data_IF_258722126734
#
_entry.id   IF_258722126734
#
_cell.length_a   1.000
_cell.length_b   1.000
_cell.length_c   1.000
_cell.angle_alpha   90.00
_cell.angle_beta   90.00
_cell.angle_gamma   90.00
#
_symmetry.space_group_name_H-M   'P 1'
#
loop_
_entity.id
_entity.type
_entity.pdbx_description
1 polymer ?
#
# COMPACT_ATOMS: atom_id res chain seq x y z
N UNK A 1 -31.35 0.39 18.98
CA UNK A 1 -29.73 -0.33 18.95
C UNK A 1 -28.45 0.30 19.12
N UNK A 2 -27.99 0.59 20.30
CA UNK A 2 -26.52 1.44 20.66
C UNK A 2 -25.56 1.08 19.32
N UNK A 3 -25.62 1.92 18.73
CA UNK A 3 -24.58 2.41 17.11
C UNK A 3 -22.96 2.08 18.08
N UNK A 4 -21.95 1.26 17.19
CA UNK A 4 -20.84 1.72 18.15
C UNK A 4 -20.33 2.89 18.50
N UNK A 5 -19.78 3.15 19.88
CA UNK A 5 -18.81 3.99 20.20
C UNK A 5 -17.78 4.45 19.46
N UNK A 6 -17.63 5.80 19.13
CA UNK A 6 -16.41 6.30 18.21
C UNK A 6 -15.27 5.76 19.01
N UNK A 7 -14.78 5.47 20.21
CA UNK A 7 -13.51 5.13 20.37
C UNK A 7 -13.67 3.19 20.13
N UNK A 8 -14.86 2.40 20.10
CA UNK A 8 -14.92 0.94 19.25
C UNK A 8 -14.05 0.59 18.09
N UNK A 9 -15.08 1.80 17.22
CA UNK A 9 -14.85 1.57 15.76
C UNK A 9 -13.33 2.00 15.58
N UNK A 10 -12.89 2.98 16.25
CA UNK A 10 -11.32 3.70 16.06
C UNK A 10 -10.49 2.53 16.44
N UNK A 11 -10.83 1.96 17.94
CA UNK A 11 -9.61 0.47 17.85
C UNK A 11 -9.59 -0.42 17.06
N UNK A 12 -10.29 -0.12 16.27
CA UNK A 12 -10.63 -1.29 14.99
C UNK A 12 -9.94 -0.83 14.22
N UNK A 13 -9.88 0.21 13.54
CA UNK A 13 -9.12 1.45 12.27
C UNK A 13 -8.33 1.59 12.70
N UNK A 14 -7.55 2.01 13.79
CA UNK A 14 -6.24 2.35 14.15
C UNK A 14 -5.42 1.46 13.67
N UNK A 15 -5.56 -0.04 13.63
CA UNK A 15 -4.50 -1.64 13.36
C UNK A 15 -4.62 -1.01 11.47
N UNK A 16 -5.16 -0.01 11.10
CA UNK A 16 -4.63 -0.45 9.24
C UNK A 16 -3.99 1.20 9.45
N UNK A 17 -3.56 1.60 10.74
CA UNK A 17 -2.49 2.95 10.08
C UNK A 17 -1.11 2.20 10.93
N UNK A 18 -0.29 3.20 10.59
CA UNK A 18 0.96 2.83 10.68
C UNK A 18 1.09 2.94 12.53
N UNK A 19 1.75 1.99 13.17
CA UNK A 19 2.20 2.18 14.66
C UNK A 19 2.43 3.21 15.25
N UNK A 20 3.03 4.03 14.46
CA UNK A 20 3.37 5.81 14.84
C UNK A 20 2.60 6.37 14.32
N UNK A 21 1.63 6.49 13.68
CA UNK A 21 0.24 7.43 13.31
C UNK A 21 -0.28 7.71 14.42
N UNK A 22 -0.58 9.02 14.73
CA UNK A 22 -1.64 9.53 15.74
C UNK A 22 -2.75 9.79 14.97
N UNK A 23 -4.19 9.45 15.72
CA UNK A 23 -5.85 9.70 15.36
C UNK A 23 -6.67 10.35 15.97
N UNK A 24 -6.67 11.53 15.26
CA UNK A 24 -8.12 12.54 15.87
C UNK A 24 -9.60 12.34 15.50
N UNK A 25 -10.33 12.55 16.28
CA UNK A 25 -12.02 12.77 15.71
C UNK A 25 -12.31 13.94 16.29
N UNK A 26 -12.77 15.24 15.28
CA UNK A 26 -13.71 15.78 15.77
C UNK A 26 -14.57 15.92 15.05
N UNK A 27 -15.98 16.70 15.85
CA UNK A 27 -16.88 16.77 15.09
C UNK A 27 -16.61 18.68 15.13
N UNK A 28 -17.80 19.38 14.80
CA UNK A 28 -17.81 20.65 14.19
C UNK A 28 -16.97 21.85 15.05
N UNK A 29 -17.03 21.36 15.87
CA UNK A 29 -16.56 22.35 17.18
C UNK A 29 -15.03 21.82 18.19
N UNK A 30 -15.20 20.68 18.43
CA UNK A 30 -14.00 19.90 19.35
C UNK A 30 -13.82 18.58 18.85
N UNK A 31 -12.32 18.39 19.30
CA UNK A 31 -12.33 17.10 19.37
C UNK A 31 -12.85 16.04 20.36
N UNK A 32 -13.29 14.89 20.03
CA UNK A 32 -13.90 13.78 20.44
C UNK A 32 -13.48 12.42 21.05
N UNK A 33 -12.80 12.37 20.04
CA UNK A 33 -11.50 11.22 20.12
C UNK A 33 -10.12 11.53 19.32
N UNK A 34 -9.07 11.13 20.93
CA UNK A 34 -7.78 11.38 20.34
C UNK A 34 -7.09 10.05 20.85
N UNK A 35 -6.24 9.22 19.70
CA UNK A 35 -4.87 8.10 20.03
C UNK A 35 -3.69 8.60 19.93
N UNK A 36 -3.22 8.90 20.79
CA UNK A 36 -1.85 9.47 20.25
C UNK A 36 -0.28 8.35 19.91
N UNK A 37 0.28 7.98 19.24
CA UNK A 37 1.19 7.62 18.86
C UNK A 37 2.46 7.87 19.49
N UNK A 38 3.75 6.45 20.01
CA UNK A 38 5.00 6.76 19.86
C UNK A 38 5.59 7.95 20.02
N UNK A 39 5.34 8.97 18.69
CA UNK A 39 6.47 9.30 17.96
C UNK A 39 5.66 10.88 17.62
N UNK A 40 4.23 11.02 17.64
CA UNK A 40 3.98 11.82 17.65
C UNK A 40 2.55 12.23 18.83
N UNK A 41 3.04 12.97 19.82
CA UNK A 41 1.33 13.20 20.58
C UNK A 41 1.36 14.54 20.71
N UNK A 42 -0.03 15.21 19.95
CA UNK A 42 0.03 16.72 19.92
C UNK A 42 -0.78 16.83 21.30
N UNK A 43 -1.15 16.27 22.40
CA UNK A 43 -1.62 16.03 23.53
C UNK A 43 -3.45 16.84 23.94
N UNK A 44 -3.80 16.11 22.69
CA UNK A 44 -5.13 16.36 22.57
C UNK A 44 -5.94 15.92 23.47
N UNK A 45 -7.10 16.22 24.62
CA UNK A 45 -7.78 15.56 24.96
C UNK A 45 -9.29 16.17 24.59
N UNK A 46 -10.08 14.46 24.60
CA UNK A 46 -11.73 14.97 24.12
C UNK A 46 -12.53 16.33 24.81
N UNK A 47 -12.85 17.14 24.20
CA UNK A 47 -13.72 18.29 24.33
C UNK A 47 -12.46 19.62 24.00
N UNK A 48 -11.29 19.58 23.60
CA UNK A 48 -10.41 20.60 23.26
C UNK A 48 -11.21 21.17 21.90
N UNK A 49 -11.08 21.78 21.73
CA UNK A 49 -11.37 22.71 20.67
C UNK A 49 -10.73 22.91 19.50
N UNK A 50 -11.70 22.86 18.18
CA UNK A 50 -10.67 22.66 17.03
C UNK A 50 -10.41 23.91 16.37
N UNK A 51 -8.31 23.92 16.44
CA UNK A 51 -7.58 25.74 16.49
C UNK A 51 -7.56 25.80 15.02
N UNK A 52 -7.94 27.31 14.31
CA UNK A 52 -8.13 27.50 12.89
C UNK A 52 -6.79 27.47 12.31
N UNK A 53 -5.64 26.76 12.77
CA UNK A 53 -4.59 26.63 12.13
C UNK A 53 -4.26 25.26 11.96
N UNK A 54 -5.24 24.13 12.21
CA UNK A 54 -4.93 22.66 12.23
C UNK A 54 -5.51 22.26 11.12
N UNK A 55 -5.27 21.68 10.80
CA UNK A 55 -5.62 20.75 9.25
C UNK A 55 -6.65 20.44 9.19
N UNK A 56 -7.16 20.27 10.79
CA UNK A 56 -8.67 19.52 10.50
C UNK A 56 -9.67 20.54 10.51
N UNK A 57 -9.41 21.64 11.32
CA UNK A 57 -10.41 22.67 11.10
C UNK A 57 -10.58 23.18 9.04
N UNK A 58 -9.49 22.82 8.94
CA UNK A 58 -8.99 23.00 7.59
C UNK A 58 -9.74 22.30 6.33
N UNK A 59 -9.99 21.42 7.09
CA UNK A 59 -10.89 19.62 6.48
C UNK A 59 -12.49 20.16 6.59
N UNK A 60 -13.04 20.72 8.11
CA UNK A 60 -14.40 20.94 8.41
C UNK A 60 -14.91 21.91 7.47
N UNK A 61 -14.10 22.75 7.29
CA UNK A 61 -13.82 24.38 6.45
C UNK A 61 -14.87 24.53 5.09
N UNK A 62 -13.27 23.05 4.37
CA UNK A 62 -13.79 23.11 2.86
C UNK A 62 -14.42 21.90 2.22
N UNK A 63 -14.62 21.32 3.56
CA UNK A 63 -15.67 20.17 3.31
C UNK A 63 -15.29 19.02 2.32
N UNK A 64 -13.67 18.88 1.92
CA UNK A 64 -12.77 17.84 1.56
C UNK A 64 -11.80 17.42 2.20
N UNK A 65 -10.80 16.27 1.70
CA UNK A 65 -9.78 15.85 2.41
C UNK A 65 -8.76 17.13 2.48
N UNK A 66 -7.94 17.56 3.05
CA UNK A 66 -6.95 18.65 2.98
C UNK A 66 -5.35 17.22 3.94
N UNK A 67 -5.01 18.11 3.60
CA UNK A 67 -3.32 17.39 4.12
C UNK A 67 -2.14 18.07 3.92
N UNK A 68 -1.25 18.60 5.27
CA UNK A 68 -0.48 19.44 5.10
C UNK A 68 0.76 19.65 6.24
N UNK A 69 1.68 19.82 5.68
CA UNK A 69 2.82 19.29 6.83
C UNK A 69 2.86 20.73 8.16
N UNK A 70 2.72 20.70 9.16
CA UNK A 70 2.88 21.09 10.36
C UNK A 70 4.13 21.78 11.10
N UNK A 71 5.14 22.64 10.09
CA UNK A 71 6.02 22.98 10.83
C UNK A 71 5.49 24.19 11.94
N UNK A 72 6.54 23.82 12.71
CA UNK A 72 6.32 24.37 14.85
C UNK A 72 6.67 26.05 15.25
N UNK A 73 6.15 26.47 15.66
CA UNK A 73 6.76 27.48 16.25
C UNK A 73 6.28 27.80 18.04
N UNK A 74 6.52 26.38 18.62
CA UNK A 74 6.81 26.35 20.19
C UNK A 74 6.66 25.25 20.88
N UNK A 75 5.62 24.64 20.59
CA UNK A 75 5.08 23.44 21.83
C UNK A 75 5.51 21.96 21.34
N UNK A 76 6.10 21.45 20.59
CA UNK A 76 6.37 19.91 20.12
C UNK A 76 6.95 19.59 18.44
N UNK A 77 6.63 18.25 18.07
CA UNK A 77 7.26 17.85 16.90
C UNK A 77 6.80 18.57 15.85
N UNK A 78 7.74 18.42 14.67
CA UNK A 78 6.79 18.28 13.35
C UNK A 78 6.22 17.45 12.86
N UNK A 79 4.82 17.46 12.02
CA UNK A 79 3.94 16.29 11.76
C UNK A 79 3.49 16.91 10.34
N UNK A 80 2.90 15.22 9.75
CA UNK A 80 2.09 15.62 8.64
C UNK A 80 0.63 14.90 8.75
N UNK A 81 -0.16 16.27 8.85
CA UNK A 81 -1.72 16.34 9.18
C UNK A 81 -2.40 15.53 7.38
N UNK A 82 -2.90 14.66 7.88
CA UNK A 82 -4.34 14.23 7.11
C UNK A 82 -5.76 14.37 7.29
N UNK A 83 -6.51 15.16 7.23
CA UNK A 83 -7.83 15.35 7.61
C UNK A 83 -8.76 14.62 6.66
N UNK A 84 -9.98 13.97 6.84
CA UNK A 84 -11.11 13.52 6.09
C UNK A 84 -12.23 13.90 6.48
N UNK A 85 -13.43 14.74 5.77
CA UNK A 85 -14.66 14.51 6.57
C UNK A 85 -15.51 13.58 6.46
N UNK A 86 -15.90 12.97 7.96
CA UNK A 86 -17.09 12.63 7.76
C UNK A 86 -18.59 12.36 7.52
N UNK A 87 -18.61 12.06 6.10
CA UNK A 87 -20.09 12.51 5.44
C UNK A 87 -21.27 12.11 6.00
N UNK A 88 -22.06 13.09 6.42
CA UNK A 88 -23.82 12.12 6.33
C UNK A 88 -24.63 13.18 5.42
N UNK A 89 -25.05 12.28 4.75
CA UNK A 89 -26.37 12.90 3.72
C UNK A 89 -25.40 14.06 2.98
N UNK A 90 -24.21 13.90 2.73
CA UNK A 90 -23.55 15.04 2.33
C UNK A 90 -23.10 16.45 2.28
N UNK A 91 -23.46 16.10 4.07
CA UNK A 91 -23.44 17.06 4.90
C UNK A 91 -21.79 16.77 6.05
N UNK A 92 -21.21 17.21 6.30
CA UNK A 92 -20.14 17.20 7.07
C UNK A 92 -20.28 17.89 8.47
N UNK A 93 -20.05 15.75 9.15
CA UNK A 93 -20.61 15.82 10.63
C UNK A 93 -19.14 15.64 11.58
N UNK A 94 -18.31 15.86 10.81
CA UNK A 94 -16.72 15.64 11.45
C UNK A 94 -15.69 15.19 11.24
N UNK A 95 -14.46 15.18 11.76
CA UNK A 95 -13.10 14.91 10.68
C UNK A 95 -12.68 13.75 11.20
N UNK A 96 -11.84 12.87 10.67
CA UNK A 96 -10.99 12.17 11.10
C UNK A 96 -9.37 12.86 10.53
N UNK A 97 -8.61 12.82 11.46
CA UNK A 97 -7.57 13.56 11.17
C UNK A 97 -6.29 11.89 11.77
N UNK A 98 -5.40 11.66 10.66
CA UNK A 98 -4.18 11.05 10.86
C UNK A 98 -3.22 11.97 10.69
N UNK A 99 -2.11 12.09 11.91
CA UNK A 99 -1.63 12.61 12.39
C UNK A 99 0.12 11.69 12.50
N UNK A 100 1.17 11.95 11.14
CA UNK A 100 2.38 11.51 11.27
C UNK A 100 3.77 11.92 11.32
N UNK A 101 4.03 11.50 11.96
CA UNK A 101 5.74 12.23 12.63
C UNK A 101 6.09 13.10 10.95
N UNK A 102 6.26 12.07 9.84
CA UNK A 102 6.60 12.52 8.41
C UNK A 102 5.47 12.42 7.65
N UNK A 103 5.38 13.20 6.50
CA UNK A 103 4.48 13.09 4.99
C UNK A 103 4.85 11.69 5.24
N UNK A 104 3.68 10.68 5.30
CA UNK A 104 3.87 8.93 4.34
C UNK A 104 4.27 9.41 2.88
N UNK A 105 5.66 8.71 2.90
CA UNK A 105 5.83 8.49 1.48
C UNK A 105 5.41 6.73 1.48
N UNK A 106 3.96 7.31 0.55
CA UNK A 106 3.51 6.60 -0.26
C UNK A 106 4.69 6.61 -1.70
N UNK A 107 6.06 6.80 -1.06
CA UNK A 107 6.40 6.30 -2.15
C UNK A 107 5.77 4.41 -2.80
N UNK A 108 4.61 4.79 -3.40
CA UNK A 108 4.46 2.99 -4.48
C UNK A 108 5.71 2.81 -4.63
N UNK A 109 5.97 1.57 -3.71
CA UNK A 109 7.77 1.31 -4.09
C UNK A 109 7.76 0.75 -5.83
N UNK A 110 7.57 1.74 -6.38
CA UNK A 110 7.37 1.29 -7.80
C UNK A 110 8.17 0.71 -8.43
N UNK A 111 9.49 0.12 -7.56
CA UNK A 111 10.74 -0.82 -7.82
C UNK A 111 10.19 -2.13 -7.27
N UNK A 112 11.51 -2.95 -7.12
CA UNK A 112 11.66 -3.83 -6.49
C UNK A 112 12.98 -4.19 -6.24
N UNK A 113 13.80 -3.90 -4.92
CA UNK A 113 15.13 -3.52 -4.69
C UNK A 113 15.79 -5.38 -4.99
N UNK A 114 16.73 -5.83 -6.27
CA UNK A 114 17.32 -6.61 -6.25
C UNK A 114 18.87 -6.44 -5.80
N UNK A 115 19.28 -7.77 -5.53
CA UNK A 115 20.87 -7.89 -4.87
C UNK A 115 21.62 -8.53 -6.28
N UNK A 116 22.86 -7.93 -6.60
CA UNK A 116 23.41 -8.41 -7.60
C UNK A 116 24.63 -8.92 -7.32
N UNK A 117 25.82 -9.05 -7.40
CA UNK A 117 26.79 -9.98 -6.77
C UNK A 117 27.79 -8.70 -5.86
N UNK A 118 27.29 -7.32 -5.98
CA UNK A 118 28.14 -6.09 -5.34
C UNK A 118 27.85 -4.81 -5.07
N UNK A 119 26.02 -4.96 -5.26
CA UNK A 119 25.41 -3.99 -4.76
C UNK A 119 23.94 -4.36 -5.03
N UNK A 120 22.89 -3.63 -4.48
CA UNK A 120 21.46 -3.31 -4.27
C UNK A 120 20.53 -2.57 -5.45
N UNK A 121 20.36 -2.92 -6.33
CA UNK A 121 19.34 -2.23 -7.52
C UNK A 121 18.15 -2.05 -7.61
N UNK A 122 17.37 -0.49 -7.03
CA UNK A 122 15.60 -0.67 -7.44
C UNK A 122 15.86 -0.77 -8.77
N UNK A 123 14.80 -2.14 -9.22
CA UNK A 123 14.41 -1.98 -10.54
C UNK A 123 13.23 -1.67 -10.40
N UNK A 124 12.46 -0.93 -11.11
CA UNK A 124 10.93 -0.32 -11.38
C UNK A 124 10.59 -1.79 -11.93
N UNK A 125 9.05 -1.66 -11.10
CA UNK A 125 8.10 -3.37 -11.85
C UNK A 125 7.85 -3.28 -12.98
N UNK A 126 7.45 -2.12 -13.90
CA UNK A 126 7.73 -1.90 -15.41
C UNK A 126 8.97 -2.46 -16.06
N UNK A 127 9.72 -2.75 -15.40
CA UNK A 127 10.92 -3.67 -15.99
C UNK A 127 11.04 -4.70 -15.77
N UNK A 128 10.52 -5.35 -14.45
CA UNK A 128 10.21 -6.84 -14.27
C UNK A 128 9.89 -7.78 -14.91
N UNK A 129 10.33 -8.83 -15.61
CA UNK A 129 10.14 -9.22 -16.92
C UNK A 129 9.00 -10.59 -15.65
N UNK A 130 9.66 -11.27 -14.76
CA UNK A 130 9.46 -12.41 -13.90
C UNK A 130 10.14 -12.73 -13.09
N UNK A 131 9.68 -13.45 -11.70
CA UNK A 131 10.63 -13.68 -11.13
C UNK A 131 10.30 -15.11 -10.99
N UNK A 132 12.02 -16.09 -10.76
CA UNK A 132 11.90 -17.55 -10.90
C UNK A 132 12.56 -17.87 -9.43
N UNK A 133 12.03 -18.85 -8.94
CA UNK A 133 12.43 -19.83 -7.87
C UNK A 133 13.62 -20.47 -8.31
N UNK A 134 15.20 -20.28 -8.18
CA UNK A 134 16.29 -20.96 -8.34
C UNK A 134 17.27 -20.98 -7.25
N UNK A 135 17.37 -22.27 -6.82
CA UNK A 135 18.68 -22.47 -5.99
C UNK A 135 18.02 -21.78 -4.70
N UNK A 136 17.08 -22.51 -3.79
CA UNK A 136 16.20 -21.54 -2.99
C UNK A 136 16.73 -20.06 -2.75
N UNK A 137 16.46 -19.11 -3.66
CA UNK A 137 16.70 -18.27 -4.15
C UNK A 137 15.42 -17.65 -5.14
N UNK A 138 15.29 -16.65 -4.81
CA UNK A 138 14.27 -15.35 -6.06
C UNK A 138 14.86 -15.26 -6.74
N UNK A 139 15.27 -15.45 -8.19
CA UNK A 139 15.81 -14.68 -9.00
C UNK A 139 14.71 -13.70 -9.63
N UNK A 140 14.82 -12.42 -9.69
CA UNK A 140 14.13 -11.20 -10.36
C UNK A 140 14.63 -11.06 -12.08
N UNK A 141 13.67 -11.03 -12.70
CA UNK A 141 14.43 -10.99 -14.19
C UNK A 141 14.01 -9.24 -14.95
N UNK A 142 14.51 -8.69 -14.94
CA UNK A 142 14.30 -7.61 -15.43
C UNK A 142 14.78 -7.54 -17.14
N UNK A 143 14.18 -6.68 -17.81
CA UNK A 143 14.46 -5.90 -19.08
C UNK A 143 16.27 -5.60 -19.47
N UNK A 144 16.97 -5.04 -18.01
CA UNK A 144 18.00 -4.85 -18.40
C UNK A 144 19.35 -5.13 -17.34
N UNK A 145 18.59 -5.88 -16.29
CA UNK A 145 19.56 -6.68 -15.08
C UNK A 145 18.67 -7.59 -14.81
N UNK A 146 19.43 -8.36 -13.76
CA UNK A 146 19.05 -9.78 -13.14
C UNK A 146 19.76 -9.83 -11.67
N UNK A 147 18.92 -10.32 -10.54
CA UNK A 147 19.73 -10.04 -9.74
C UNK A 147 18.29 -11.13 -8.87
N UNK A 148 19.44 -11.21 -7.33
CA UNK A 148 18.44 -12.17 -6.29
C UNK A 148 17.61 -11.34 -5.19
N UNK A 149 16.26 -11.87 -5.16
CA UNK A 149 15.50 -11.11 -3.44
C UNK A 149 15.42 -12.39 -2.57
N UNK A 150 15.91 -11.64 -1.15
CA UNK A 150 15.77 -12.25 0.31
C UNK A 150 14.53 -12.81 0.41
N UNK A 151 13.09 -12.64 -0.23
CA UNK A 151 12.37 -13.03 0.18
C UNK A 151 11.84 -14.10 -0.66
N UNK A 152 11.34 -15.65 -0.16
CA UNK A 152 10.64 -16.42 -1.48
C UNK A 152 10.05 -16.01 -2.13
N UNK A 153 9.41 -16.78 -3.27
CA UNK A 153 8.08 -16.07 -4.18
C UNK A 153 6.54 -16.05 -3.25
N UNK A 154 6.09 -16.75 -2.64
CA UNK A 154 5.28 -16.70 -1.75
C UNK A 154 5.33 -15.36 -0.55
N UNK A 155 6.49 -14.92 -0.14
CA UNK A 155 6.80 -13.79 0.46
C UNK A 155 6.55 -12.86 -0.35
N UNK A 156 7.26 -12.31 -1.23
CA UNK A 156 7.51 -11.52 -2.59
C UNK A 156 6.06 -11.27 -3.41
N UNK A 157 5.51 -11.91 -3.75
CA UNK A 157 3.80 -11.81 -3.86
C UNK A 157 3.51 -11.20 -3.56
N UNK A 158 3.34 -11.06 -2.15
CA UNK A 158 2.25 -9.91 -1.32
C UNK A 158 3.03 -8.57 -1.51
N UNK A 159 3.77 -8.18 -1.58
CA UNK A 159 4.60 -7.14 -1.92
C UNK A 159 4.34 -6.81 -3.34
N UNK A 160 4.03 -7.48 -4.92
CA UNK A 160 3.99 -7.10 -5.98
C UNK A 160 2.47 -6.66 -6.53
N UNK A 161 2.39 -5.56 -6.97
CA UNK A 161 1.25 -5.26 -7.73
C UNK A 161 0.43 -6.27 -8.81
N UNK A 162 -0.66 -6.62 -7.64
CA UNK A 162 -1.49 -7.78 -8.49
C UNK A 162 -2.27 -7.07 -9.92
N UNK A 163 -2.20 -6.16 -10.08
CA UNK A 163 -2.81 -5.69 -11.37
C UNK A 163 -1.89 -5.88 -12.41
N UNK A 164 -0.07 -6.25 -12.20
CA UNK A 164 0.51 -6.13 -13.25
C UNK A 164 1.29 -8.02 -12.73
N UNK A 165 1.35 -8.58 -11.58
CA UNK A 165 2.19 -9.94 -11.39
C UNK A 165 1.07 -10.94 -11.14
N UNK A 166 1.25 -12.21 -11.60
CA UNK A 166 0.44 -13.39 -11.29
C UNK A 166 1.86 -14.60 -11.24
N UNK A 167 0.81 -15.42 -10.55
CA UNK A 167 1.10 -16.86 -10.29
C UNK A 167 0.72 -17.27 -11.14
N UNK A 168 2.08 -18.15 -11.47
CA UNK A 168 1.26 -19.40 -13.21
C UNK A 168 2.16 -20.36 -12.33
N UNK A 169 3.29 -20.54 -11.60
CA UNK A 169 3.58 -21.74 -11.25
C UNK A 169 4.30 -21.41 -9.75
N UNK A 170 4.71 -22.73 -9.21
CA UNK A 170 5.15 -22.85 -7.82
C UNK A 170 6.52 -22.37 -7.97
N UNK A 171 7.06 -22.09 -8.85
CA UNK A 171 8.09 -21.53 -9.33
C UNK A 171 8.67 -20.20 -9.96
N UNK A 172 7.15 -20.06 -10.25
CA UNK A 172 7.22 -18.76 -11.16
C UNK A 172 6.25 -17.45 -10.90
N UNK A 173 6.39 -16.67 -10.98
CA UNK A 173 5.52 -15.04 -10.88
C UNK A 173 5.89 -14.75 -12.37
N UNK A 174 4.95 -13.93 -13.16
CA UNK A 174 5.42 -13.19 -14.21
C UNK A 174 4.47 -11.92 -14.38
N UNK A 175 5.21 -10.81 -15.27
CA UNK A 175 4.46 -9.82 -15.10
C UNK A 175 3.39 -9.68 -16.99
N UNK A 176 2.39 -9.27 -16.29
CA UNK A 176 1.46 -9.77 -17.97
C UNK A 176 1.85 -8.87 -18.53
N UNK A 177 2.02 -7.72 -18.46
CA UNK A 177 2.51 -6.53 -19.89
C UNK A 177 3.68 -7.30 -20.39
N UNK A 178 4.75 -8.47 -20.49
CA UNK A 178 5.55 -9.23 -20.62
C UNK A 178 5.77 -10.26 -21.32
N UNK A 179 4.10 -10.74 -21.39
CA UNK A 179 3.97 -11.95 -22.61
C UNK A 179 3.70 -11.43 -23.36
N UNK A 180 4.21 -12.26 -24.33
CA UNK A 180 3.97 -11.91 -26.08
C UNK A 180 2.80 -12.69 -26.25
N UNK A 181 3.12 -14.11 -26.44
CA UNK A 181 2.28 -15.11 -26.77
C UNK A 181 1.59 -15.97 -25.34
N UNK A 182 0.36 -16.41 -25.60
CA UNK A 182 -0.01 -17.28 -24.82
C UNK A 182 -0.76 -18.77 -25.63
N UNK A 183 0.10 -19.69 -25.67
CA UNK A 183 -0.21 -21.10 -26.21
C UNK A 183 -1.07 -22.14 -25.25
N UNK A 184 -1.88 -22.76 -26.00
CA UNK A 184 -2.46 -23.97 -25.53
C UNK A 184 -1.71 -25.19 -24.93
N UNK A 185 -1.19 -26.05 -24.27
CA UNK A 185 -0.66 -26.85 -24.18
C UNK A 185 -1.70 -27.93 -23.18
N UNK A 186 -0.92 -29.32 -23.06
CA UNK A 186 -1.18 -30.35 -22.85
C UNK A 186 -2.74 -30.27 -21.65
N UNK A 187 -3.73 -31.39 -21.25
CA UNK A 187 -4.25 -31.05 -19.82
C UNK A 187 -4.35 -29.98 -19.14
N UNK A 188 -4.92 -28.86 -20.21
CA UNK A 188 -6.09 -27.49 -20.01
C UNK A 188 -4.58 -26.55 -19.71
N UNK A 189 -3.18 -26.70 -19.60
CA UNK A 189 -2.57 -25.87 -19.33
C UNK A 189 -1.86 -24.83 -20.43
N UNK A 190 -0.94 -23.73 -19.94
CA UNK A 190 -0.54 -22.98 -21.07
C UNK A 190 1.44 -23.22 -21.08
N UNK A 191 1.25 -22.43 -22.09
CA UNK A 191 2.80 -21.84 -22.13
C UNK A 191 2.75 -20.38 -22.53
N UNK A 192 3.71 -19.88 -21.42
CA UNK A 192 3.59 -18.39 -22.07
C UNK A 192 4.99 -18.17 -22.99
N UNK A 193 5.13 -17.37 -23.60
CA UNK A 193 6.33 -16.79 -24.44
C UNK A 193 6.29 -15.65 -24.10
N UNK A 194 7.20 -15.32 -23.32
CA UNK A 194 7.43 -13.57 -22.82
C UNK A 194 8.49 -13.15 -23.84
N UNK A 195 8.25 -11.54 -23.91
CA UNK A 195 9.07 -10.67 -24.74
C UNK A 195 10.71 -11.08 -24.51
N UNK A 196 11.22 -11.58 -23.96
CA UNK A 196 12.50 -11.84 -24.13
C UNK A 196 13.05 -13.22 -24.62
N UNK A 197 11.81 -14.22 -25.13
CA UNK A 197 11.81 -15.24 -25.84
C UNK A 197 11.63 -16.60 -24.54
N UNK A 198 11.72 -16.43 -23.39
CA UNK A 198 11.92 -17.27 -22.49
C UNK A 198 10.31 -17.65 -22.39
N UNK A 199 10.56 -19.33 -22.35
CA UNK A 199 9.09 -19.83 -22.00
C UNK A 199 8.95 -20.42 -21.11
N UNK A 200 7.69 -20.21 -19.94
CA UNK A 200 7.08 -20.13 -18.93
C UNK A 200 5.96 -21.10 -18.78
N UNK A 201 5.77 -22.48 -18.11
CA UNK A 201 4.74 -23.26 -17.97
C UNK A 201 3.77 -22.14 -17.05
N UNK A 202 2.52 -22.16 -17.13
CA UNK A 202 1.52 -22.43 -16.19
C UNK A 202 1.54 -23.46 -15.70
N UNK A 203 1.41 -24.32 -14.88
CA UNK A 203 0.89 -25.33 -13.90
C UNK A 203 -0.69 -25.49 -13.62
N UNK A 204 -0.72 -27.02 -14.18
CA UNK A 204 -2.21 -26.93 -13.95
C UNK A 204 -2.89 -26.42 -12.73
N UNK A 205 -2.20 -26.50 -11.71
CA UNK A 205 -2.89 -25.55 -10.22
C UNK A 205 -3.02 -24.24 -10.26
N UNK A 206 -2.47 -23.41 -11.09
CA UNK A 206 -2.85 -22.00 -11.36
C UNK A 206 -3.56 -21.98 -12.81
N UNK A 207 -3.58 -23.05 -13.61
CA UNK A 207 -4.13 -22.82 -14.71
C UNK A 207 -5.80 -22.03 -14.70
N UNK A 208 -6.36 -22.17 -13.92
CA UNK A 208 -7.95 -21.41 -14.09
C UNK A 208 -7.61 -20.21 -13.19
N UNK A 209 -7.14 -19.93 -12.27
CA UNK A 209 -6.73 -18.63 -11.65
C UNK A 209 -6.69 -17.89 -13.03
N UNK A 210 -5.07 -17.89 -14.02
CA UNK A 210 -4.32 -17.46 -14.83
C UNK A 210 -5.37 -17.27 -16.17
N UNK A 211 -6.24 -18.37 -16.19
CA UNK A 211 -7.14 -17.90 -16.98
C UNK A 211 -8.04 -16.69 -16.74
N UNK A 212 -8.93 -17.39 -15.41
CA UNK A 212 -9.76 -16.33 -15.55
C UNK A 212 -9.32 -14.69 -14.86
N UNK A 213 -8.09 -14.57 -15.19
CA UNK A 213 -7.28 -13.28 -14.49
C UNK A 213 -7.07 -12.38 -16.10
N UNK A 214 -7.11 -13.38 -16.99
CA UNK A 214 -6.58 -12.51 -18.22
C UNK A 214 -8.09 -12.84 -19.05
N UNK A 215 -9.04 -13.25 -19.03
CA UNK A 215 -10.37 -12.87 -19.31
C UNK A 215 -10.41 -13.96 -20.71
N UNK A 216 -10.00 -15.48 -21.12
CA UNK A 216 -10.45 -16.03 -22.19
C UNK A 216 -10.40 -17.46 -21.43
#
# INVERSE_FOLDING_TARGET
MDPFTVSSVMNVISEFFPKDTSIAVANDQNFIYYQPSKKVDLKIRPGDRVSEDTVTYKALTIHKKTSEFIERNGFGVPYYGMSVPILDNGSTRGVITAILPSKPSFMPSSFLTIKTIDRWIPVPYGEVMYLEAQNRKTSVVSKRISGSHKLNLSEIEWLLPNESFIRVHRSYIVNIHFIEEILPDFHSTFLLVMKDSTRIQVSQTYASQFRRALGF
#
